data_IF_184556194734
#
_entry.id   IF_184556194734
#
_cell.length_a   1.000
_cell.length_b   1.000
_cell.length_c   1.000
_cell.angle_alpha   90.00
_cell.angle_beta   90.00
_cell.angle_gamma   90.00
#
_symmetry.space_group_name_H-M   'P 1'
#
loop_
_entity.id
_entity.type
_entity.pdbx_description
1 polymer ?
#
# COMPACT_ATOMS: atom_id res chain seq x y z
N UNK A 1 7.90 14.20 -12.70
CA UNK A 1 8.96 13.13 -12.53
C UNK A 1 8.26 13.16 -10.40
N UNK A 2 8.86 13.71 -10.26
CA UNK A 2 9.20 14.23 -8.46
C UNK A 2 7.37 14.61 -7.75
N UNK A 3 7.03 15.59 -8.71
CA UNK A 3 5.51 15.98 -8.15
C UNK A 3 4.58 14.87 -8.25
N UNK A 4 4.45 13.78 -9.45
CA UNK A 4 3.89 12.46 -9.96
C UNK A 4 4.46 11.67 -8.70
N UNK A 5 5.20 11.14 -8.44
CA UNK A 5 5.50 10.57 -7.49
C UNK A 5 4.55 10.93 -6.15
N UNK A 6 4.77 12.32 -5.80
CA UNK A 6 4.49 12.96 -4.13
C UNK A 6 2.72 12.81 -4.54
N UNK A 7 2.42 13.36 -5.75
CA UNK A 7 1.15 12.94 -5.73
C UNK A 7 -0.01 11.28 -5.86
N UNK A 8 1.13 10.62 -6.75
CA UNK A 8 0.73 9.19 -6.65
C UNK A 8 0.72 8.56 -4.94
N UNK A 9 1.69 9.26 -3.94
CA UNK A 9 1.82 8.66 -2.60
C UNK A 9 0.53 9.60 -1.93
N UNK A 10 -0.24 11.05 -2.05
CA UNK A 10 -1.13 11.75 -1.53
C UNK A 10 -2.27 10.37 -1.50
N UNK A 11 -2.49 10.19 -3.16
CA UNK A 11 -3.98 9.54 -4.00
C UNK A 11 -4.08 8.21 -2.79
N UNK A 12 -2.53 7.56 -2.30
CA UNK A 12 -2.51 5.68 -1.70
C UNK A 12 -3.24 6.83 -0.63
N UNK A 13 -2.35 7.21 -0.06
CA UNK A 13 -3.11 7.57 1.93
C UNK A 13 -4.29 8.08 1.78
N UNK A 14 -4.81 8.82 0.99
CA UNK A 14 -6.16 9.13 1.23
C UNK A 14 -7.41 7.85 0.68
N UNK A 15 -6.91 6.72 -0.49
CA UNK A 15 -7.56 5.44 -0.33
C UNK A 15 -7.71 4.24 1.05
N UNK A 16 -6.18 4.60 1.21
CA UNK A 16 -6.30 4.03 2.46
C UNK A 16 -7.09 4.34 3.84
N UNK A 17 -7.30 6.03 3.62
CA UNK A 17 -7.93 6.21 4.63
C UNK A 17 -9.72 6.45 4.48
N UNK A 18 -10.21 6.52 2.96
CA UNK A 18 -11.20 6.08 2.89
C UNK A 18 -11.44 4.43 3.26
N UNK A 19 -10.63 3.18 3.23
CA UNK A 19 -10.99 2.06 3.86
C UNK A 19 -10.95 1.82 4.98
N UNK A 20 -10.27 2.85 5.45
CA UNK A 20 -10.09 2.03 7.24
C UNK A 20 -10.19 3.36 7.94
N UNK A 21 -10.67 4.53 7.51
CA UNK A 21 -11.19 5.79 8.47
C UNK A 21 -9.92 6.74 8.26
N UNK A 22 -10.64 7.99 8.57
CA UNK A 22 -9.85 9.01 8.36
C UNK A 22 -9.24 9.50 9.46
N UNK A 23 -9.03 9.15 10.38
CA UNK A 23 -8.01 8.89 11.93
C UNK A 23 -7.01 7.78 11.08
N UNK A 24 -7.10 6.81 10.88
CA UNK A 24 -6.20 5.95 10.00
C UNK A 24 -4.86 6.23 9.77
N UNK A 25 -4.15 5.66 10.32
CA UNK A 25 -2.68 5.53 10.28
C UNK A 25 -1.67 4.79 10.09
N UNK A 26 -0.34 4.76 9.06
CA UNK A 26 0.47 3.43 9.31
C UNK A 26 1.66 3.68 9.99
N UNK A 27 1.52 2.73 11.33
CA UNK A 27 2.57 2.66 12.51
C UNK A 27 3.73 1.82 11.67
N UNK A 28 4.60 2.14 12.80
CA UNK A 28 6.02 1.92 12.93
C UNK A 28 5.54 -0.48 12.75
N UNK A 29 6.13 -0.39 11.65
CA UNK A 29 6.02 -2.06 11.01
C UNK A 29 5.09 -2.76 9.89
N UNK A 30 3.99 -1.05 9.98
CA UNK A 30 2.93 -1.96 8.90
C UNK A 30 3.58 -1.45 7.62
N UNK A 31 3.27 -2.72 6.73
CA UNK A 31 3.56 -2.14 4.95
C UNK A 31 1.91 -2.51 3.91
N UNK A 32 1.83 -1.75 3.26
CA UNK A 32 0.50 -1.76 2.66
C UNK A 32 1.10 -1.32 1.24
N UNK A 33 0.28 -2.38 0.71
CA UNK A 33 0.48 -2.37 -1.24
C UNK A 33 -1.13 -1.45 -1.90
N UNK A 34 -0.89 -0.93 -3.00
CA UNK A 34 -1.50 -0.03 -3.23
C UNK A 34 -1.41 -0.16 -5.48
N UNK A 35 -2.26 -0.82 -5.57
CA UNK A 35 -2.50 -1.09 -7.36
C UNK A 35 -3.14 0.43 -8.09
N UNK A 36 -1.83 1.11 -8.59
CA UNK A 36 -2.34 1.93 -9.91
C UNK A 36 -2.53 1.35 -11.28
N UNK A 37 -2.71 2.49 -12.19
CA UNK A 37 -3.27 1.74 -13.37
C UNK A 37 -1.83 1.41 -14.27
N UNK A 38 -0.69 1.39 -13.64
CA UNK A 38 0.95 1.52 -14.48
C UNK A 38 1.42 0.60 -13.52
N UNK A 39 1.49 0.67 -12.17
CA UNK A 39 2.48 0.11 -11.25
C UNK A 39 1.64 -0.20 -10.08
N UNK A 40 2.12 -0.91 -9.31
CA UNK A 40 2.29 -1.06 -7.53
C UNK A 40 3.22 -0.20 -6.78
N UNK A 41 2.85 0.41 -6.12
CA UNK A 41 3.03 1.33 -4.78
C UNK A 41 3.40 0.72 -3.40
N UNK A 42 4.14 0.11 -3.00
CA UNK A 42 4.57 -0.26 -1.79
C UNK A 42 4.79 0.43 -0.77
N UNK A 43 3.80 1.07 0.24
CA UNK A 43 4.85 1.94 1.32
C UNK A 43 4.93 0.78 2.62
N UNK A 44 5.75 1.31 3.50
CA UNK A 44 6.44 0.67 4.75
C UNK A 44 6.77 1.75 5.38
N UNK A 45 6.61 1.25 6.70
CA UNK A 45 7.61 2.63 7.73
C UNK A 45 8.02 1.29 8.88
N UNK A 46 9.34 1.87 8.57
CA UNK A 46 10.72 1.09 9.03
C UNK A 46 11.52 2.34 10.00
N UNK A 47 11.98 2.35 10.97
CA UNK A 47 12.94 2.87 11.93
C UNK A 47 12.28 4.27 11.77
N UNK A 48 10.89 4.60 12.25
CA UNK A 48 9.86 5.81 12.10
C UNK A 48 10.05 6.64 10.83
N UNK A 49 10.75 6.16 9.43
CA UNK A 49 10.51 6.60 8.45
C UNK A 49 9.27 5.83 6.83
N UNK A 50 9.16 6.49 6.53
CA UNK A 50 8.02 6.11 5.38
C UNK A 50 9.35 5.84 4.14
N UNK A 51 9.50 3.90 3.53
CA UNK A 51 9.94 4.27 2.35
C UNK A 51 8.58 3.84 1.62
N UNK A 52 8.95 3.84 0.37
CA UNK A 52 8.08 3.82 -0.77
C UNK A 52 9.14 2.79 -2.37
N UNK A 53 8.43 1.87 -2.25
CA UNK A 53 9.12 1.06 -3.53
C UNK A 53 7.75 1.29 -4.72
N UNK A 54 8.21 1.68 -6.45
CA UNK A 54 7.23 1.55 -7.40
C UNK A 54 7.92 0.11 -8.15
N UNK A 55 7.04 -0.95 -8.69
CA UNK A 55 7.41 -1.94 -9.40
C UNK A 55 6.23 -1.54 -10.72
N UNK A 56 7.32 -1.62 -11.55
CA UNK A 56 6.32 -1.24 -13.19
C UNK A 56 5.65 -2.33 -13.32
N UNK A 57 4.37 -2.53 -14.41
CA UNK A 57 3.35 -3.27 -14.64
C UNK A 57 2.41 -3.79 -13.36
N UNK A 58 1.28 -4.68 -13.78
CA UNK A 58 0.23 -4.84 -12.88
C UNK A 58 0.68 -6.05 -12.30
N UNK A 59 0.55 -6.81 -10.99
CA UNK A 59 0.49 -7.86 -10.15
C UNK A 59 -0.39 -8.77 -10.83
N UNK A 60 0.11 -9.99 -11.09
CA UNK A 60 -0.23 -11.44 -11.63
C UNK A 60 -0.93 -12.23 -10.20
N UNK A 61 -2.68 -12.07 -10.82
CA UNK A 61 -3.16 -12.55 -10.03
C UNK A 61 -3.32 -14.07 -10.13
N UNK A 62 -3.13 -15.00 -8.70
CA UNK A 62 -3.00 -16.01 -8.63
C UNK A 62 -4.69 -16.54 -7.80
N UNK A 63 -5.33 -17.77 -8.25
CA UNK A 63 -6.68 -18.07 -7.60
C UNK A 63 -5.83 -19.12 -6.37
N UNK A 64 -5.32 -18.58 -5.02
CA UNK A 64 -5.09 -19.38 -3.81
C UNK A 64 -5.20 -18.48 -3.07
N UNK A 65 -5.70 -19.18 -1.95
CA UNK A 65 -5.45 -18.63 -0.33
C UNK A 65 -4.72 -19.50 0.57
N UNK A 66 -3.80 -18.53 1.51
CA UNK A 66 -3.03 -18.77 2.09
C UNK A 66 -3.84 -18.69 3.60
N UNK A 67 -3.69 -19.96 4.21
CA UNK A 67 -4.19 -20.09 5.80
C UNK A 67 -4.09 -19.15 6.44
N UNK A 68 -3.06 -18.50 6.90
CA UNK A 68 -2.28 -17.58 7.95
C UNK A 68 -2.93 -16.04 7.48
N UNK A 69 -3.77 -15.93 6.82
CA UNK A 69 -4.87 -14.56 6.51
C UNK A 69 -6.24 -15.23 6.42
N UNK A 70 -6.84 -16.33 6.56
CA UNK A 70 -7.87 -17.10 7.43
C UNK A 70 -8.00 -16.77 8.64
N UNK A 71 -8.85 -15.97 8.82
CA UNK A 71 -9.36 -15.82 10.33
C UNK A 71 -10.01 -17.06 10.97
N UNK A 72 -9.33 -17.21 12.04
CA UNK A 72 -9.94 -18.11 12.74
C UNK A 72 -11.28 -17.86 13.42
N UNK A 73 -12.29 -18.66 12.58
CA UNK A 73 -13.84 -18.50 13.16
C UNK A 73 -13.82 -19.24 14.51
#
# INVERSE_FOLDING_TARGET
MMEDISKAIELAIAAFKEKFGEDAKLEEGDEVVFQLNNCVLIISIEDNTMKQKFIGGQPIKIDHNLKIYESEE
#
